data_IF_391376169795
#
_entry.id   IF_391376169795
#
_cell.length_a   1.000
_cell.length_b   1.000
_cell.length_c   1.000
_cell.angle_alpha   90.00
_cell.angle_beta   90.00
_cell.angle_gamma   90.00
#
_symmetry.space_group_name_H-M   'P 1'
#
loop_
_entity.id
_entity.type
_entity.pdbx_description
1 polymer ?
#
# COMPACT_ATOMS: atom_id res chain seq x y z
N UNK A 1 62.05 -10.06 31.94
CA UNK A 1 60.65 -8.84 31.71
C UNK A 1 61.34 -8.78 30.35
N UNK A 2 62.08 -8.41 29.96
CA UNK A 2 62.32 -7.73 28.42
C UNK A 2 61.82 -8.94 27.05
N UNK A 3 61.34 -9.64 27.03
CA UNK A 3 60.98 -10.68 25.96
C UNK A 3 59.23 -10.42 25.61
N UNK A 4 58.75 -10.47 26.79
CA UNK A 4 57.03 -10.18 26.94
C UNK A 4 57.02 -8.55 25.91
N UNK A 5 58.06 -7.98 26.56
CA UNK A 5 57.31 -6.51 25.66
C UNK A 5 57.64 -6.44 24.49
N UNK A 6 58.41 -6.82 23.79
CA UNK A 6 59.40 -7.00 22.61
C UNK A 6 57.76 -7.59 21.74
N UNK A 7 57.46 -8.78 22.57
CA UNK A 7 56.36 -9.98 21.60
C UNK A 7 54.95 -9.04 21.83
N UNK A 8 54.63 -7.95 22.47
CA UNK A 8 53.41 -7.70 22.76
C UNK A 8 53.78 -5.81 21.91
N UNK A 9 54.66 -5.27 21.64
CA UNK A 9 55.14 -3.86 20.22
C UNK A 9 55.40 -5.23 18.98
N UNK A 10 55.57 -6.31 18.68
CA UNK A 10 55.35 -6.85 17.50
C UNK A 10 54.05 -7.45 17.50
N UNK A 11 53.16 -7.94 18.00
CA UNK A 11 52.24 -8.36 17.93
C UNK A 11 51.22 -6.48 17.83
N UNK A 12 51.38 -5.68 18.18
CA UNK A 12 50.32 -4.32 18.01
C UNK A 12 51.01 -3.46 16.82
N UNK A 13 52.05 -3.78 16.77
CA UNK A 13 52.21 -3.08 15.14
C UNK A 13 51.96 -4.27 14.19
N UNK A 14 51.85 -5.30 13.88
CA UNK A 14 51.18 -6.20 13.02
C UNK A 14 49.51 -6.19 13.18
N UNK A 15 48.68 -5.79 14.13
CA UNK A 15 47.35 -5.74 14.40
C UNK A 15 47.06 -3.87 13.61
N UNK A 16 48.34 -3.12 13.72
CA UNK A 16 47.97 -1.71 13.44
C UNK A 16 47.80 -1.95 11.55
N UNK A 17 49.06 -2.75 11.26
CA UNK A 17 49.16 -3.49 9.87
C UNK A 17 48.09 -3.90 9.42
N UNK A 18 47.75 -4.70 9.87
CA UNK A 18 46.49 -5.32 9.63
C UNK A 18 45.03 -4.72 9.54
N UNK A 19 44.67 -3.40 10.51
CA UNK A 19 43.87 -2.47 10.53
C UNK A 19 44.17 -1.83 9.34
N UNK A 20 45.26 -1.11 8.80
CA UNK A 20 45.46 -0.60 8.20
C UNK A 20 45.05 -1.19 6.43
N UNK A 21 45.68 -1.97 6.20
CA UNK A 21 45.69 -2.78 4.79
C UNK A 21 44.38 -3.31 4.82
N UNK A 22 43.28 -3.71 5.50
CA UNK A 22 41.88 -4.09 5.43
C UNK A 22 40.80 -2.64 5.26
N UNK A 23 41.58 -1.39 6.19
CA UNK A 23 40.86 -0.54 5.39
C UNK A 23 41.13 0.28 4.24
N UNK A 24 42.28 0.21 3.72
CA UNK A 24 42.74 0.75 2.17
C UNK A 24 42.29 -0.74 1.26
N UNK A 25 42.02 -1.83 1.58
CA UNK A 25 41.13 -2.97 1.13
C UNK A 25 39.49 -2.76 0.74
N UNK A 26 38.85 -2.38 2.02
CA UNK A 26 37.89 -2.03 1.93
C UNK A 26 37.63 -1.01 0.90
N UNK A 27 38.57 0.11 1.08
CA UNK A 27 38.47 1.13 0.27
C UNK A 27 38.52 0.66 -1.42
N UNK A 28 39.29 -0.35 -1.67
CA UNK A 28 39.43 -0.24 -3.16
C UNK A 28 38.26 -1.16 -3.59
N UNK A 29 37.69 -2.31 -2.73
CA UNK A 29 36.56 -2.94 -3.22
C UNK A 29 35.51 -1.80 -3.35
N UNK A 30 34.74 -1.01 -2.19
CA UNK A 30 34.30 -0.18 -2.25
C UNK A 30 33.91 0.80 -3.89
N UNK A 31 35.49 1.05 -4.29
CA UNK A 31 35.56 1.89 -5.53
C UNK A 31 35.21 1.04 -6.79
N UNK A 32 35.78 -0.50 -6.50
CA UNK A 32 34.75 -1.66 -7.46
C UNK A 32 33.68 -1.04 -7.75
N UNK A 33 33.19 -1.32 -6.48
CA UNK A 33 31.64 -1.56 -6.78
C UNK A 33 30.94 -0.19 -7.43
N UNK A 34 31.60 1.07 -6.65
CA UNK A 34 31.34 2.32 -7.24
C UNK A 34 31.46 2.79 -8.88
N UNK A 35 32.36 1.72 -9.78
CA UNK A 35 32.65 1.98 -10.93
C UNK A 35 31.77 1.03 -11.54
N UNK A 36 31.56 0.06 -11.27
CA UNK A 36 30.25 -0.96 -11.88
C UNK A 36 29.02 0.03 -11.46
N UNK A 37 28.30 0.28 -10.84
CA UNK A 37 27.73 1.09 -10.78
C UNK A 37 27.34 2.02 -11.49
N UNK A 38 28.63 2.68 -11.44
CA UNK A 38 28.44 4.51 -12.61
C UNK A 38 28.42 3.72 -13.77
N UNK A 39 29.06 2.15 -14.43
CA UNK A 39 28.99 2.03 -15.62
C UNK A 39 27.29 1.49 -15.85
N UNK A 40 27.04 0.83 -15.10
CA UNK A 40 25.35 0.64 -15.22
C UNK A 40 24.56 1.55 -15.59
N UNK A 41 25.09 2.28 -14.71
CA UNK A 41 23.68 3.76 -14.84
C UNK A 41 24.33 4.20 -15.65
N UNK A 42 25.27 4.91 -16.39
CA UNK A 42 25.65 5.52 -17.42
C UNK A 42 25.07 4.61 -19.06
N UNK A 43 25.00 3.38 -18.79
CA UNK A 43 24.65 2.84 -19.97
C UNK A 43 22.93 2.60 -19.60
N UNK A 44 22.16 2.45 -18.80
CA UNK A 44 21.28 2.54 -18.65
C UNK A 44 20.64 3.91 -18.94
N UNK A 45 21.16 5.54 -18.86
CA UNK A 45 20.85 6.31 -19.54
C UNK A 45 21.16 6.42 -20.73
N UNK A 46 22.17 6.05 -20.96
CA UNK A 46 22.45 5.95 -22.51
C UNK A 46 21.28 4.86 -23.40
N UNK A 47 21.05 3.62 -22.88
CA UNK A 47 19.55 3.34 -23.21
C UNK A 47 18.27 3.49 -23.66
N UNK A 48 17.90 4.73 -22.39
CA UNK A 48 17.03 5.64 -22.01
C UNK A 48 16.65 6.11 -23.08
N UNK A 49 17.72 7.19 -23.76
CA UNK A 49 17.64 8.31 -25.07
C UNK A 49 17.76 7.22 -26.44
N UNK A 50 18.08 5.95 -26.27
CA UNK A 50 18.58 5.34 -27.64
C UNK A 50 16.93 4.81 -28.30
N UNK A 51 16.15 4.90 -27.37
CA UNK A 51 14.90 4.70 -28.24
C UNK A 51 14.16 5.37 -27.91
N UNK A 52 13.39 6.42 -29.13
CA UNK A 52 12.43 7.17 -29.40
C UNK A 52 11.31 6.33 -28.98
N UNK A 53 10.45 6.31 -28.27
CA UNK A 53 8.60 6.06 -27.80
C UNK A 53 7.99 7.18 -28.39
N UNK A 54 7.30 6.95 -29.14
CA UNK A 54 5.96 8.10 -29.06
C UNK A 54 5.28 8.04 -28.61
N UNK A 55 4.42 9.11 -27.79
CA UNK A 55 3.24 9.18 -26.77
C UNK A 55 2.87 8.20 -26.82
N UNK A 56 2.36 7.08 -26.05
CA UNK A 56 1.38 5.73 -26.15
C UNK A 56 -0.09 6.50 -25.80
N UNK A 57 -1.32 6.05 -26.32
CA UNK A 57 -2.33 6.31 -25.54
C UNK A 57 -2.57 4.93 -25.07
N UNK A 58 -2.77 4.97 -23.98
CA UNK A 58 -3.40 4.15 -22.80
C UNK A 58 -4.35 4.27 -22.25
N UNK A 59 -5.49 3.04 -22.25
CA UNK A 59 -6.86 3.09 -21.80
C UNK A 59 -6.60 1.91 -20.26
N UNK A 60 -6.74 2.15 -19.21
CA UNK A 60 -6.53 1.84 -17.91
C UNK A 60 -7.84 1.81 -17.08
N UNK A 61 -8.02 0.63 -16.11
CA UNK A 61 -9.40 0.41 -15.48
C UNK A 61 -9.02 -0.71 -14.50
N UNK A 62 -9.73 -1.46 -13.67
CA UNK A 62 -10.79 -0.41 -12.98
C UNK A 62 -10.97 -0.34 -11.44
N UNK A 63 -11.00 0.37 -11.13
CA UNK A 63 -11.43 0.69 -9.29
C UNK A 63 -10.43 1.95 -9.11
N UNK A 64 -11.07 2.81 -8.27
CA UNK A 64 -10.40 3.44 -7.35
C UNK A 64 -11.02 3.74 -6.13
N UNK A 65 -9.73 4.17 -5.12
CA UNK A 65 -10.26 4.06 -3.49
C UNK A 65 -9.70 5.30 -2.88
N UNK A 66 -9.81 5.82 -1.94
CA UNK A 66 -9.29 6.97 -0.78
C UNK A 66 -8.85 6.05 0.13
N UNK A 67 -7.44 6.28 -0.11
CA UNK A 67 -6.81 5.37 1.09
C UNK A 67 -6.46 6.06 2.46
N UNK A 68 -7.17 6.06 3.44
CA UNK A 68 -6.99 6.62 4.44
C UNK A 68 -5.76 5.79 5.73
N UNK A 69 -4.60 6.28 5.71
CA UNK A 69 -3.78 5.82 7.02
C UNK A 69 -3.64 6.12 8.70
N UNK A 70 -3.46 5.50 8.91
CA UNK A 70 -3.73 6.25 10.58
C UNK A 70 -2.34 5.45 11.20
N UNK A 71 -2.53 5.59 12.47
CA UNK A 71 -1.39 4.78 13.73
C UNK A 71 -2.56 3.98 14.14
N UNK A 72 -2.71 2.88 14.18
CA UNK A 72 -3.51 1.87 15.01
C UNK A 72 -3.70 2.62 16.57
N UNK A 73 -2.27 1.81 16.87
CA UNK A 73 -2.53 2.07 18.51
C UNK A 73 -2.69 3.21 18.95
N UNK A 74 -2.65 4.86 18.15
CA UNK A 74 -3.07 6.00 18.75
C UNK A 74 -4.02 6.33 18.95
N UNK A 75 -5.10 5.70 18.74
CA UNK A 75 -6.80 5.81 18.16
C UNK A 75 -7.70 4.42 18.45
N UNK A 76 -7.12 3.39 18.44
CA UNK A 76 -7.63 2.30 18.67
C UNK A 76 -8.05 2.05 20.62
N UNK A 77 -8.88 2.03 21.03
CA UNK A 77 -8.74 1.86 22.24
C UNK A 77 -8.89 -0.07 22.56
N UNK A 78 -8.30 -0.10 23.41
CA UNK A 78 -7.84 -1.30 24.01
C UNK A 78 -8.76 -1.33 25.92
N UNK A 79 -9.63 -2.46 25.23
CA UNK A 79 -10.80 -2.59 26.46
C UNK A 79 -10.77 -3.86 27.72
N UNK A 80 -10.83 -3.70 28.63
CA UNK A 80 -10.86 -5.15 29.36
C UNK A 80 -12.00 -6.15 29.03
N UNK A 81 -12.89 -5.78 28.41
CA UNK A 81 -13.64 -6.79 27.32
C UNK A 81 -13.13 -7.59 26.07
N UNK A 82 -12.43 -6.89 25.36
CA UNK A 82 -11.50 -7.30 24.59
C UNK A 82 -10.11 -8.52 24.78
N UNK A 83 -9.58 -8.10 26.64
CA UNK A 83 -9.05 -8.52 26.73
C UNK A 83 -9.29 -9.97 27.24
N UNK A 84 -11.16 -9.89 27.99
CA UNK A 84 -11.22 -11.44 28.64
C UNK A 84 -11.70 -12.00 27.26
N UNK A 85 -11.81 -11.63 25.53
CA UNK A 85 -12.33 -12.68 24.63
C UNK A 85 -10.96 -12.84 24.58
N UNK A 86 -9.54 -12.28 24.36
CA UNK A 86 -8.65 -13.03 24.31
C UNK A 86 -8.08 -13.97 24.94
N UNK A 87 -8.52 -14.50 25.97
CA UNK A 87 -7.69 -14.98 26.96
C UNK A 87 -8.70 -16.60 26.87
N UNK A 88 -9.73 -16.34 26.31
CA UNK A 88 -10.68 -17.68 25.87
C UNK A 88 -9.96 -18.18 24.80
N UNK A 89 -9.93 -19.93 24.74
CA UNK A 89 -8.94 -20.64 23.77
C UNK A 89 -9.69 -20.66 22.77
N UNK A 90 -10.66 -20.31 22.46
CA UNK A 90 -11.66 -20.29 20.99
C UNK A 90 -11.05 -19.71 20.27
N UNK A 91 -10.50 -20.70 19.41
CA UNK A 91 -9.86 -19.80 17.75
C UNK A 91 -10.92 -18.88 17.30
N UNK A 92 -10.08 -17.73 17.20
CA UNK A 92 -10.94 -16.54 16.43
C UNK A 92 -11.00 -16.77 14.89
N UNK A 93 -12.27 -17.18 15.07
CA UNK A 93 -12.29 -17.08 13.07
C UNK A 93 -13.78 -16.29 12.46
N UNK A 94 -14.00 -15.31 12.12
CA UNK A 94 -14.71 -14.42 11.47
C UNK A 94 -14.50 -14.27 10.02
N UNK A 95 -15.36 -14.94 9.64
CA UNK A 95 -15.72 -14.49 7.81
C UNK A 95 -15.74 -12.97 7.25
N UNK A 96 -16.87 -12.34 8.25
CA UNK A 96 -17.11 -10.88 8.18
C UNK A 96 -16.97 -10.26 9.14
N UNK A 97 -16.55 -8.72 9.00
CA UNK A 97 -16.57 -7.93 10.54
C UNK A 97 -17.97 -7.24 10.01
N UNK A 98 -18.70 -7.39 11.18
CA UNK A 98 -20.06 -6.69 11.34
C UNK A 98 -20.16 -6.03 12.57
N UNK A 99 -19.51 -6.30 13.63
CA UNK A 99 -19.56 -5.51 15.03
C UNK A 99 -17.96 -4.89 14.90
N UNK A 100 -17.88 -3.61 16.22
CA UNK A 100 -16.66 -3.27 16.98
C UNK A 100 -16.11 -4.53 17.56
N UNK A 101 -16.57 -5.05 18.38
CA UNK A 101 -15.95 -6.44 19.24
C UNK A 101 -15.24 -6.81 18.49
N UNK A 102 -15.88 -7.53 17.16
CA UNK A 102 -15.02 -8.25 15.95
C UNK A 102 -13.88 -7.66 15.52
N UNK A 103 -14.01 -6.63 14.60
CA UNK A 103 -13.07 -5.50 14.36
C UNK A 103 -11.94 -5.52 15.27
N UNK A 104 -12.08 -5.44 16.30
CA UNK A 104 -11.21 -5.28 17.59
C UNK A 104 -10.43 -6.01 17.77
N UNK A 105 -11.23 -7.43 18.18
CA UNK A 105 -10.53 -8.72 18.24
C UNK A 105 -9.50 -9.33 16.49
N UNK A 106 -10.36 -9.10 15.84
CA UNK A 106 -9.35 -9.61 14.34
C UNK A 106 -8.54 -8.83 14.27
N UNK A 107 -8.48 -6.97 14.51
CA UNK A 107 -6.99 -6.54 14.97
C UNK A 107 -6.15 -7.11 15.55
N UNK A 108 -6.88 -7.13 16.74
CA UNK A 108 -5.52 -8.14 17.74
C UNK A 108 -5.13 -9.03 17.52
N UNK A 109 -6.20 -10.13 16.59
CA UNK A 109 -5.40 -11.25 16.07
C UNK A 109 -4.51 -11.05 15.27
N UNK A 110 -4.17 -10.02 14.25
CA UNK A 110 -3.19 -10.06 13.82
C UNK A 110 -2.42 -8.81 14.00
N UNK A 111 -2.35 -7.80 15.14
CA UNK A 111 -1.40 -7.12 15.54
C UNK A 111 -0.65 -8.07 16.36
N UNK A 112 -0.71 -8.75 16.97
CA UNK A 112 0.16 -9.33 18.00
C UNK A 112 1.42 -10.85 17.40
N UNK A 113 0.83 -10.56 16.26
CA UNK A 113 1.80 -12.00 15.23
C UNK A 113 2.18 -11.21 13.82
N UNK A 114 1.71 -9.26 13.96
CA UNK A 114 2.71 -9.00 13.15
C UNK A 114 2.26 -9.41 11.70
N UNK A 115 0.77 -9.72 11.41
CA UNK A 115 0.80 -9.81 10.14
C UNK A 115 -0.51 -9.09 9.63
N UNK A 116 -0.04 -9.18 8.29
CA UNK A 116 -0.82 -8.66 7.36
C UNK A 116 -2.36 -9.28 7.29
N UNK A 117 -3.19 -7.90 7.36
CA UNK A 117 -4.91 -8.60 6.92
C UNK A 117 -5.38 -7.20 6.38
N UNK A 118 -6.54 -7.97 5.60
CA UNK A 118 -7.55 -6.92 4.83
C UNK A 118 -8.79 -7.76 5.05
N UNK A 119 -10.03 -6.64 5.50
CA UNK A 119 -11.10 -7.02 5.69
C UNK A 119 -11.94 -6.29 5.14
N UNK A 120 -13.45 -6.56 4.64
CA UNK A 120 -14.50 -6.26 4.63
C UNK A 120 -15.61 -6.05 5.49
N UNK A 121 -16.13 -5.10 5.59
CA UNK A 121 -17.47 -5.05 6.51
C UNK A 121 -18.84 -4.09 5.93
N UNK A 122 -19.87 -5.08 6.02
CA UNK A 122 -21.18 -4.62 5.22
C UNK A 122 -22.00 -3.68 6.45
N UNK A 123 -20.87 -3.53 7.35
CA UNK A 123 -21.55 -2.46 8.45
C UNK A 123 -20.96 -1.23 7.96
N UNK A 124 -21.95 -0.71 7.19
CA UNK A 124 -21.55 1.15 6.95
C UNK A 124 -21.61 2.20 7.73
N UNK A 125 -22.76 1.80 9.03
CA UNK A 125 -22.58 2.88 10.20
C UNK A 125 -21.24 2.96 10.93
N UNK A 126 -20.91 1.50 11.13
CA UNK A 126 -19.90 1.12 11.86
C UNK A 126 -18.35 1.68 11.24
N UNK A 127 -17.93 1.44 9.64
CA UNK A 127 -17.16 1.57 8.93
C UNK A 127 -16.93 3.35 8.89
N UNK A 128 -18.55 4.12 8.54
CA UNK A 128 -18.51 5.46 8.66
C UNK A 128 -18.26 6.25 10.15
N UNK A 129 -18.43 5.13 11.21
CA UNK A 129 -18.09 5.55 12.48
C UNK A 129 -16.27 5.70 12.96
N UNK A 130 -16.01 4.64 12.29
CA UNK A 130 -14.45 4.14 12.63
C UNK A 130 -13.57 5.39 11.64
N UNK A 131 -14.30 6.27 10.59
CA UNK A 131 -13.42 6.43 9.35
C UNK A 131 -13.60 8.39 9.94
N UNK A 132 -14.69 8.33 10.70
CA UNK A 132 -14.93 10.25 11.58
C UNK A 132 -14.34 10.05 12.47
N UNK A 133 -13.91 8.76 13.13
CA UNK A 133 -13.17 9.29 14.32
C UNK A 133 -11.65 9.19 13.64
N UNK A 134 -10.85 7.95 13.06
CA UNK A 134 -9.79 8.20 12.61
C UNK A 134 -9.19 9.37 12.08
N UNK A 135 -10.26 10.56 11.36
CA UNK A 135 -9.94 11.55 10.54
C UNK A 135 -10.19 12.53 11.95
N UNK A 136 -10.34 12.53 12.71
CA UNK A 136 -10.49 13.52 14.00
C UNK A 136 -9.23 13.76 15.09
N UNK A 137 -9.10 12.75 14.89
CA UNK A 137 -8.00 12.18 16.13
C UNK A 137 -6.83 12.53 16.22
N UNK A 138 -6.85 13.58 16.71
CA UNK A 138 -4.78 14.30 16.66
C UNK A 138 -3.78 13.53 16.60
N UNK A 139 -3.71 12.38 17.45
CA UNK A 139 -2.62 11.51 17.80
C UNK A 139 -2.44 9.98 16.35
N UNK A 140 -3.65 10.26 15.46
CA UNK A 140 -3.83 9.11 14.65
C UNK A 140 -2.99 9.39 13.33
N UNK A 141 -2.58 10.85 13.40
CA UNK A 141 -1.71 11.18 11.93
C UNK A 141 -1.91 11.03 11.01
N UNK A 142 -3.79 11.19 10.77
CA UNK A 142 -4.19 10.88 9.59
C UNK A 142 -3.52 11.32 8.09
N UNK A 143 -3.12 10.44 7.03
CA UNK A 143 -2.81 10.71 5.85
C UNK A 143 -3.95 10.27 5.06
N UNK A 144 -4.15 10.67 3.81
CA UNK A 144 -5.25 10.47 2.28
C UNK A 144 -3.87 10.23 1.49
N UNK A 145 -4.07 9.29 0.57
CA UNK A 145 -3.48 8.96 -0.69
C UNK A 145 -4.59 8.38 -1.90
N UNK A 146 -4.13 8.71 -2.74
CA UNK A 146 -4.77 8.24 -4.04
C UNK A 146 -4.75 6.27 -3.84
N UNK A 147 -5.50 5.83 -3.90
CA UNK A 147 -5.60 4.07 -4.24
C UNK A 147 -6.06 3.84 -5.09
N UNK A 148 -5.91 2.50 -5.09
CA UNK A 148 -6.09 1.61 -6.90
C UNK A 148 -5.15 1.35 -7.21
N UNK A 149 -5.15 -0.11 -8.00
CA UNK A 149 -4.03 -0.13 -8.72
C UNK A 149 -4.28 0.48 -10.63
N UNK A 150 -5.31 0.75 -10.72
CA UNK A 150 -5.90 1.26 -11.60
C UNK A 150 -5.44 2.94 -12.09
N UNK A 151 -5.52 4.01 -11.29
CA UNK A 151 -5.12 5.21 -10.67
C UNK A 151 -4.16 5.25 -10.56
N UNK A 152 -3.05 3.97 -9.78
CA UNK A 152 -1.73 4.61 -9.49
C UNK A 152 -0.91 4.13 -10.63
N UNK A 153 -1.11 2.98 -11.41
CA UNK A 153 -0.42 2.92 -12.55
C UNK A 153 -0.71 3.92 -14.04
N UNK A 154 -1.92 3.88 -13.85
CA UNK A 154 -2.28 5.27 -14.99
C UNK A 154 -1.78 6.64 -14.49
N UNK A 155 -1.63 6.93 -12.89
CA UNK A 155 -0.98 7.95 -12.98
C UNK A 155 0.63 7.73 -13.27
N UNK A 156 1.30 7.03 -13.00
CA UNK A 156 2.47 7.08 -13.35
C UNK A 156 2.96 6.71 -15.00
N UNK A 157 1.83 6.07 -15.51
CA UNK A 157 2.17 6.29 -17.57
C UNK A 157 2.14 7.61 -17.43
N UNK A 158 1.19 8.37 -16.96
CA UNK A 158 0.93 9.96 -17.60
C UNK A 158 2.08 10.17 -17.37
N UNK A 159 2.98 10.39 -16.01
CA UNK A 159 4.44 11.24 -15.64
C UNK A 159 4.86 10.50 -16.55
N UNK A 160 5.30 9.08 -16.98
CA UNK A 160 6.57 9.26 -18.02
C UNK A 160 5.76 9.68 -19.37
N UNK A 161 5.12 10.57 -19.55
CA UNK A 161 4.13 10.84 -20.98
C UNK A 161 3.39 10.27 -21.86
N UNK A 162 3.14 9.43 -21.00
CA UNK A 162 1.92 8.63 -21.92
C UNK A 162 0.31 9.45 -21.68
N UNK A 163 -0.14 9.65 -22.98
CA UNK A 163 -2.06 9.87 -22.86
C UNK A 163 -2.81 9.13 -22.07
N UNK A 164 -3.66 9.10 -21.24
CA UNK A 164 -4.37 8.11 -20.15
C UNK A 164 -5.81 8.35 -19.98
N UNK A 165 -6.01 7.46 -20.44
CA UNK A 165 -7.32 7.72 -20.11
C UNK A 165 -8.32 6.33 -18.30
N UNK A 166 -8.95 6.90 -18.14
CA UNK A 166 -9.22 6.13 -16.34
C UNK A 166 -10.44 5.54 -16.47
N UNK A 167 -10.74 4.29 -16.75
CA UNK A 167 -11.79 3.93 -15.32
C UNK A 167 -11.65 3.86 -14.56
N UNK A 168 -12.71 4.64 -14.26
CA UNK A 168 -12.80 4.44 -12.46
C UNK A 168 -14.00 5.65 -12.02
N UNK A 169 -14.91 5.60 -10.75
CA UNK A 169 -15.46 6.43 -10.59
C UNK A 169 -14.98 7.08 -9.40
N UNK A 170 -14.97 8.40 -8.87
CA UNK A 170 -14.02 9.31 -8.26
C UNK A 170 -15.10 10.20 -7.39
N UNK A 171 -14.91 10.58 -6.43
CA UNK A 171 -15.28 12.00 -5.90
C UNK A 171 -14.53 13.09 -7.10
N UNK A 172 -15.42 14.51 -6.11
CA UNK A 172 -14.51 15.72 -6.60
C UNK A 172 -13.44 15.84 -5.85
N UNK A 173 -13.21 15.27 -4.94
CA UNK A 173 -11.96 15.47 -3.44
C UNK A 173 -10.78 14.55 -4.43
N UNK A 174 -11.22 13.10 -4.37
CA UNK A 174 -10.11 12.06 -4.87
C UNK A 174 -9.95 12.65 -6.25
N UNK A 175 -10.31 13.51 -7.07
CA UNK A 175 -10.15 13.84 -7.91
C UNK A 175 -8.79 15.10 -8.03
N UNK A 176 -8.94 15.03 -6.99
CA UNK A 176 -7.93 16.58 -6.84
C UNK A 176 -6.08 15.65 -6.72
N UNK A 177 -6.23 14.51 -5.85
CA UNK A 177 -4.96 13.94 -5.96
C UNK A 177 -4.64 12.92 -7.34
N UNK A 178 -5.62 12.81 -8.27
CA UNK A 178 -5.48 12.11 -9.32
C UNK A 178 -4.13 13.40 -10.22
N UNK A 179 -3.82 12.84 -10.93
CA UNK A 179 -2.93 13.94 -11.91
C UNK A 179 -3.89 14.87 -13.08
N UNK A 180 -3.24 15.36 -13.62
CA UNK A 180 -4.38 16.48 -14.59
C UNK A 180 -4.58 16.09 -15.69
N UNK A 181 -3.20 15.17 -16.01
CA UNK A 181 -2.97 14.68 -17.52
C UNK A 181 -3.71 13.43 -17.75
N UNK A 182 -4.40 12.51 -16.54
CA UNK A 182 -5.02 11.93 -16.20
C UNK A 182 -6.45 11.60 -17.04
N UNK A 183 -7.15 11.23 -17.83
CA UNK A 183 -8.16 11.96 -18.15
C UNK A 183 -9.51 10.74 -17.72
N UNK A 184 -10.33 10.91 -16.92
CA UNK A 184 -10.97 10.04 -15.90
C UNK A 184 -12.21 10.02 -17.10
N UNK A 185 -12.75 8.89 -17.33
CA UNK A 185 -14.14 8.83 -18.15
C UNK A 185 -14.95 8.42 -17.60
N UNK A 186 -15.15 7.70 -16.21
CA UNK A 186 -16.38 7.94 -15.55
C UNK A 186 -16.36 8.73 -14.70
N UNK A 187 -17.82 8.95 -14.49
CA UNK A 187 -18.54 9.87 -13.35
C UNK A 187 -18.34 10.29 -12.14
N UNK A 188 -18.32 11.22 -11.66
CA UNK A 188 -17.92 11.69 -10.59
C UNK A 188 -18.90 11.41 -9.59
N UNK A 189 -18.29 10.58 -8.54
CA UNK A 189 -19.38 10.30 -7.57
C UNK A 189 -19.74 11.11 -6.08
N UNK A 190 -20.12 10.85 -5.15
CA UNK A 190 -20.57 11.62 -3.89
C UNK A 190 -19.59 11.37 -2.95
N UNK A 191 -19.59 9.91 -2.51
CA UNK A 191 -18.53 9.41 -1.73
C UNK A 191 -17.49 8.32 -2.25
N UNK A 192 -16.31 8.83 -1.86
CA UNK A 192 -15.63 7.74 -2.64
C UNK A 192 -15.49 6.21 -1.96
N UNK A 193 -15.00 5.06 -2.06
CA UNK A 193 -14.53 3.85 -1.76
C UNK A 193 -13.57 4.27 -0.98
N UNK A 194 -13.42 3.70 0.63
CA UNK A 194 -12.65 4.39 1.50
C UNK A 194 -11.81 2.76 1.86
N UNK A 195 -10.46 2.74 1.84
CA UNK A 195 -9.49 2.16 2.93
C UNK A 195 -9.07 2.44 3.89
N UNK A 196 -9.35 1.80 5.23
CA UNK A 196 -8.90 2.22 6.37
C UNK A 196 -7.93 1.53 6.78
N UNK A 197 -6.58 2.30 6.50
CA UNK A 197 -5.31 1.61 7.02
C UNK A 197 -4.91 2.22 8.04
N UNK A 198 -4.66 0.74 8.96
CA UNK A 198 -4.34 0.91 10.39
C UNK A 198 -2.81 0.61 10.40
N UNK A 199 -1.73 0.95 10.61
CA UNK A 199 -0.27 1.16 10.83
C UNK A 199 -0.16 0.90 12.04
N UNK A 200 1.14 -0.12 12.12
CA UNK A 200 1.44 -0.14 13.69
C UNK A 200 3.29 -1.03 13.13
N UNK A 201 3.86 -0.19 14.44
CA UNK A 201 5.64 -0.40 14.02
C UNK A 201 5.93 -1.73 15.19
N UNK A 202 7.03 -2.23 14.71
CA UNK A 202 7.85 -3.26 15.57
C UNK A 202 7.87 -2.57 17.14
N UNK A 203 7.53 -3.50 17.78
CA UNK A 203 7.87 -3.32 19.01
C UNK A 203 6.66 -1.80 19.30
N UNK A 204 5.24 -1.50 18.78
CA UNK A 204 4.47 -1.29 19.46
C UNK A 204 3.71 -2.16 20.34
N UNK A 205 2.99 -1.18 21.05
CA UNK A 205 1.99 -1.83 22.41
C UNK A 205 0.33 -1.39 22.42
N UNK A 206 -0.16 -2.30 22.71
CA UNK A 206 -1.72 -1.78 22.49
C UNK A 206 -2.40 -3.20 23.16
N UNK A 207 -2.29 -2.08 24.82
CA UNK A 207 -3.31 -3.13 25.97
C UNK A 207 -1.78 -4.21 26.49
N UNK A 208 -2.32 -5.14 26.64
CA UNK A 208 -1.51 -6.05 26.74
C UNK A 208 -0.62 -6.68 25.54
N UNK A 209 -0.88 -6.32 24.51
CA UNK A 209 -0.43 -6.58 23.52
C UNK A 209 0.73 -6.19 22.89
N UNK A 210 1.85 -6.39 22.07
CA UNK A 210 2.69 -6.29 21.67
C UNK A 210 3.22 -6.61 20.13
N UNK A 211 3.66 -5.88 19.12
CA UNK A 211 3.70 -6.48 18.21
C UNK A 211 5.07 -6.72 17.47
N UNK A 212 5.71 -7.93 17.54
CA UNK A 212 6.45 -8.21 16.93
C UNK A 212 7.31 -7.51 15.27
N UNK A 213 6.82 -7.09 14.53
CA UNK A 213 7.27 -6.27 13.43
C UNK A 213 6.22 -5.46 12.72
N UNK A 214 6.74 -4.32 12.55
CA UNK A 214 5.78 -3.33 11.83
C UNK A 214 4.96 -3.99 10.48
N UNK A 215 3.63 -3.84 10.56
CA UNK A 215 2.88 -4.03 9.38
C UNK A 215 1.22 -3.10 9.75
N UNK A 216 0.60 -3.15 8.58
CA UNK A 216 -0.91 -3.12 8.59
C UNK A 216 -2.06 -4.11 8.57
N UNK A 217 -3.17 -3.19 8.89
CA UNK A 217 -4.51 -3.99 9.12
C UNK A 217 -5.15 -2.84 8.32
N UNK A 218 -6.25 -3.34 7.37
CA UNK A 218 -7.05 -2.73 6.12
C UNK A 218 -8.23 -3.25 6.54
N UNK A 219 -9.11 -2.15 6.89
CA UNK A 219 -10.31 -2.57 6.97
C UNK A 219 -11.13 -1.58 5.89
N UNK A 220 -12.25 -1.86 5.11
CA UNK A 220 -12.59 -1.52 4.04
C UNK A 220 -14.28 -1.72 3.81
N UNK A 221 -14.86 -0.72 2.88
CA UNK A 221 -16.49 -1.11 2.94
C UNK A 221 -16.57 -0.65 1.32
N UNK A 222 -16.33 -1.36 0.65
CA UNK A 222 -16.17 -0.53 -1.09
C UNK A 222 -17.30 -1.09 -1.80
N UNK A 223 -18.11 -0.25 -2.11
CA UNK A 223 -19.01 -0.47 -3.15
C UNK A 223 -19.00 -0.22 -4.46
N UNK A 224 -18.20 0.20 -5.15
CA UNK A 224 -17.95 0.88 -6.58
C UNK A 224 -17.19 -0.28 -7.15
N UNK A 225 -16.01 -0.71 -6.70
CA UNK A 225 -14.83 -1.16 -6.79
C UNK A 225 -14.80 -3.05 -7.44
N UNK A 226 -15.87 -3.60 -6.80
CA UNK A 226 -16.51 -5.12 -7.29
C UNK A 226 -17.14 -5.18 -7.71
N UNK A 227 -17.89 -4.21 -8.50
CA UNK A 227 -19.10 -4.26 -9.67
C UNK A 227 -18.55 -3.84 -10.54
N UNK A 228 -17.25 -3.61 -10.88
CA UNK A 228 -16.76 -2.47 -11.87
C UNK A 228 -17.30 -1.18 -12.45
N UNK A 229 -17.92 -0.39 -11.52
CA UNK A 229 -19.37 0.15 -12.10
C UNK A 229 -19.26 1.65 -12.95
N UNK A 230 -17.70 1.70 -13.35
CA UNK A 230 -17.23 2.40 -14.59
C UNK A 230 -16.78 2.10 -15.62
N UNK A 231 -17.23 0.48 -16.27
CA UNK A 231 -17.38 -0.52 -17.28
C UNK A 231 -18.02 0.28 -18.54
N UNK A 232 -19.29 0.65 -18.52
CA UNK A 232 -20.21 1.01 -19.71
C UNK A 232 -19.62 2.68 -20.05
N UNK A 233 -19.31 3.69 -19.40
CA UNK A 233 -18.98 4.56 -19.17
C UNK A 233 -17.22 4.59 -20.03
N UNK A 234 -16.51 3.63 -19.82
CA UNK A 234 -15.19 3.30 -20.43
C UNK A 234 -15.44 2.82 -21.90
N UNK A 235 -16.49 1.71 -21.92
CA UNK A 235 -16.40 1.43 -23.17
C UNK A 235 -16.73 2.67 -24.25
N UNK A 236 -17.61 3.50 -23.63
CA UNK A 236 -17.98 4.45 -24.67
C UNK A 236 -17.13 5.66 -25.05
N UNK A 237 -16.03 5.83 -24.05
CA UNK A 237 -14.95 6.70 -24.34
C UNK A 237 -13.86 5.88 -25.23
N UNK A 238 -13.69 4.54 -25.37
CA UNK A 238 -12.86 3.85 -26.36
C UNK A 238 -12.96 3.89 -27.61
N UNK A 239 -13.64 4.01 -28.25
CA UNK A 239 -13.54 4.65 -29.94
C UNK A 239 -12.98 5.30 -30.24
N UNK A 240 -13.01 6.60 -29.58
CA UNK A 240 -12.96 8.11 -29.84
C UNK A 240 -11.11 8.17 -29.33
N UNK A 241 -10.70 7.83 -28.50
CA UNK A 241 -9.48 7.42 -27.89
C UNK A 241 -8.47 6.49 -28.55
N UNK A 242 -9.14 5.60 -29.37
CA UNK A 242 -8.24 4.55 -29.85
C UNK A 242 -6.80 4.35 -29.31
N UNK A 243 -7.30 3.78 -28.08
CA UNK A 243 -5.37 3.45 -27.40
C UNK A 243 -4.83 2.16 -27.96
N UNK A 244 -3.02 2.58 -27.92
CA UNK A 244 -2.55 1.61 -28.22
C UNK A 244 -2.41 0.53 -27.08
N UNK A 245 -2.74 0.43 -25.91
CA UNK A 245 -2.23 -0.18 -24.91
C UNK A 245 -3.65 -0.36 -23.86
N UNK A 246 -4.15 -1.29 -24.02
CA UNK A 246 -5.53 -1.70 -22.54
C UNK A 246 -5.20 -2.36 -21.71
N UNK A 247 -4.82 -1.85 -20.17
CA UNK A 247 -4.79 -2.28 -19.06
C UNK A 247 -5.98 -2.34 -17.87
N UNK A 248 -5.86 -3.86 -17.63
CA UNK A 248 -7.00 -4.25 -16.56
C UNK A 248 -6.16 -4.44 -15.30
N UNK A 249 -7.19 -3.88 -14.68
CA UNK A 249 -6.69 -4.27 -13.04
C UNK A 249 -8.37 -4.27 -12.58
N UNK A 250 -7.81 -4.23 -10.66
CA UNK A 250 -9.51 -4.15 -9.93
C UNK A 250 -10.24 -5.90 -9.92
N UNK A 251 -9.73 -6.64 -10.74
CA UNK A 251 -10.95 -7.69 -10.63
C UNK A 251 -10.38 -8.63 -9.50
N UNK A 252 -9.51 -8.48 -8.79
CA UNK A 252 -9.45 -9.01 -7.55
C UNK A 252 -10.49 -8.62 -6.20
N UNK A 253 -11.16 -7.32 -6.66
CA UNK A 253 -12.07 -6.61 -5.50
C UNK A 253 -13.40 -7.35 -5.76
N UNK A 254 -13.51 -8.38 -7.10
CA UNK A 254 -14.98 -8.79 -7.57
C UNK A 254 -14.97 -10.05 -6.44
N UNK A 255 -13.48 -10.56 -5.88
CA UNK A 255 -13.39 -11.55 -5.00
C UNK A 255 -14.08 -12.06 -3.94
N UNK A 256 -14.95 -12.89 -3.84
CA UNK A 256 -15.90 -13.45 -2.64
C UNK A 256 -17.36 -12.41 -2.23
N UNK A 257 -17.21 -11.29 -3.41
CA UNK A 257 -18.63 -10.68 -3.40
C UNK A 257 -20.07 -11.01 -3.60
N UNK A 258 -20.97 -10.61 -2.69
CA UNK A 258 -22.12 -11.59 -2.95
C UNK A 258 -22.80 -10.91 -4.83
N UNK A 259 -22.65 -11.58 -5.49
CA UNK A 259 -23.79 -10.56 -6.55
C UNK A 259 -24.59 -11.13 -6.81
N UNK A 260 -25.62 -10.57 -6.62
CA UNK A 260 -27.00 -10.95 -6.42
C UNK A 260 -27.51 -10.88 -8.06
N UNK A 261 -27.71 -12.17 -8.28
CA UNK A 261 -28.16 -12.67 -9.49
C UNK A 261 -29.10 -11.95 -10.08
N UNK A 262 -28.89 -10.93 -11.54
CA UNK A 262 -30.15 -10.19 -11.53
C UNK A 262 -31.02 -10.66 -12.06
N UNK A 263 -32.38 -10.71 -11.83
CA UNK A 263 -33.66 -11.20 -12.28
C UNK A 263 -33.61 -10.83 -13.73
N UNK A 264 -33.15 -12.24 -14.47
CA UNK A 264 -33.51 -12.54 -15.71
C UNK A 264 -32.93 -11.40 -16.71
N UNK A 265 -31.59 -11.33 -16.90
CA UNK A 265 -31.25 -10.53 -18.52
C UNK A 265 -32.26 -11.39 -19.23
N UNK A 266 -33.14 -10.51 -20.13
CA UNK A 266 -34.39 -11.25 -20.93
C UNK A 266 -33.02 -11.26 -22.08
N UNK A 267 -33.93 -11.83 -23.63
CA UNK A 267 -32.30 -12.10 -24.00
C UNK A 267 -31.85 -10.99 -24.95
#
# INVERSE_FOLDING_TARGET
MGSLSSYFSLLTVLSVFAALFAIIYQGYLASLDLRSLTDILKNLNHLEFAVQVSKPRVAIGYGSCSDLYVKAVDFLNFTEALQRSLDQTTPFNVDDITTEDEFLQSFAYYFQRGAAAERFTGNKELFQKLVRVAKKHPAAEPRWALGGNAPVIGSRLAAEGAEVVLAAKMSSKLKTHLRPDVRLTGSLIEEDDIHLILEYKTGDRWGTLESPRANRYILHSDYHNPFITSLEEFEQALPNFNPHLFIVSGLQMMDNYEYEAPAQRLP
#
